data_IF_235318958247
#
_entry.id   IF_235318958247
#
_cell.length_a   1.000
_cell.length_b   1.000
_cell.length_c   1.000
_cell.angle_alpha   90.00
_cell.angle_beta   90.00
_cell.angle_gamma   90.00
#
_symmetry.space_group_name_H-M   'P 1'
#
loop_
_entity.id
_entity.type
_entity.pdbx_description
1 polymer ?
#
# COMPACT_ATOMS: atom_id res chain seq x y z
N UNK A 1 -19.84 4.58 -3.86
CA UNK A 1 -19.14 4.60 -3.00
C UNK A 1 -17.44 3.22 -2.95
N UNK A 2 -16.78 3.49 -3.55
CA UNK A 2 -15.51 2.87 -2.94
C UNK A 2 -14.69 3.28 -2.09
N UNK A 3 -14.59 2.50 -1.13
CA UNK A 3 -13.93 2.27 0.06
C UNK A 3 -12.52 1.82 -0.12
N UNK A 4 -11.14 2.31 0.08
CA UNK A 4 -9.95 2.64 -0.17
C UNK A 4 -9.45 1.44 1.03
N UNK A 5 -8.81 0.69 0.67
CA UNK A 5 -8.28 -0.58 1.81
C UNK A 5 -6.95 0.02 2.09
N UNK A 6 -6.76 -0.23 3.60
CA UNK A 6 -5.71 0.09 3.81
C UNK A 6 -4.65 -1.64 3.71
N UNK A 7 -3.19 -1.44 3.41
CA UNK A 7 -2.85 -2.59 3.34
C UNK A 7 -1.04 -2.38 3.57
N UNK A 8 -0.34 -3.55 4.45
CA UNK A 8 0.84 -3.33 4.71
C UNK A 8 2.01 -3.71 4.00
N UNK A 9 2.80 -2.20 3.02
CA UNK A 9 4.05 -2.74 2.05
C UNK A 9 5.06 -4.04 2.75
N UNK A 10 4.64 -5.24 2.33
CA UNK A 10 5.91 -5.68 2.35
C UNK A 10 7.09 -6.41 1.41
N UNK A 11 6.81 -6.39 0.55
CA UNK A 11 8.07 -5.85 -0.60
C UNK A 11 7.67 -4.74 -1.77
N UNK A 12 8.67 -3.79 -1.72
CA UNK A 12 9.34 -2.97 -3.08
C UNK A 12 10.19 -2.90 -3.78
N UNK A 13 10.15 -3.13 -5.05
CA UNK A 13 10.94 -3.25 -6.49
C UNK A 13 10.31 -1.74 -7.15
N UNK A 14 11.34 -0.68 -7.35
CA UNK A 14 11.09 0.31 -7.62
C UNK A 14 9.44 0.94 -7.20
N UNK A 15 9.12 1.08 -8.53
CA UNK A 15 7.45 1.74 -8.69
C UNK A 15 6.51 0.83 -8.43
N UNK A 16 6.56 -0.50 -8.45
CA UNK A 16 5.88 -1.67 -7.95
C UNK A 16 6.34 -2.25 -6.16
N UNK A 17 4.94 -2.28 -5.25
CA UNK A 17 4.86 -3.04 -4.38
C UNK A 17 3.71 -4.22 -4.29
N UNK A 18 4.19 -4.95 -3.15
CA UNK A 18 3.46 -6.48 -2.85
C UNK A 18 3.00 -5.52 -1.55
N UNK A 19 1.65 -5.31 -1.19
CA UNK A 19 0.88 -5.13 0.11
C UNK A 19 0.43 -6.37 0.45
N UNK A 20 0.01 -6.38 1.94
CA UNK A 20 -0.64 -7.59 2.51
C UNK A 20 -1.90 -6.73 3.16
N UNK A 21 -2.96 -7.49 2.80
CA UNK A 21 -4.55 -7.04 2.79
C UNK A 21 -4.84 -8.55 3.77
N UNK A 22 -4.00 -8.28 5.46
CA UNK A 22 -4.73 -9.21 6.71
C UNK A 22 -4.75 -10.94 5.84
N UNK A 23 -3.41 -10.72 4.99
CA UNK A 23 -3.25 -12.31 4.40
C UNK A 23 -3.09 -12.89 3.06
N UNK A 24 -3.82 -11.69 2.58
CA UNK A 24 -3.84 -11.35 0.89
C UNK A 24 -2.98 -10.51 0.40
N UNK A 25 -2.08 -11.42 -0.18
CA UNK A 25 -0.97 -10.39 -0.90
C UNK A 25 -1.17 -10.06 -2.63
N UNK A 26 -1.18 -8.63 -2.45
CA UNK A 26 -1.60 -7.89 -3.93
C UNK A 26 -0.44 -6.81 -4.33
N UNK A 27 0.08 -6.94 -5.62
CA UNK A 27 0.85 -6.22 -6.43
C UNK A 27 0.32 -4.77 -6.72
N UNK A 28 0.75 -3.68 -6.22
CA UNK A 28 0.04 -2.38 -6.29
C UNK A 28 1.08 -1.69 -7.19
N UNK A 29 1.02 -0.66 -7.56
CA UNK A 29 2.02 0.62 -7.89
C UNK A 29 1.81 1.93 -7.48
N UNK A 30 3.68 1.79 -6.77
CA UNK A 30 3.71 2.96 -5.51
C UNK A 30 4.04 4.35 -6.30
N UNK A 31 4.14 4.64 -7.77
CA UNK A 31 4.06 5.67 -8.53
C UNK A 31 4.12 7.10 -7.75
N UNK A 32 2.95 6.84 -6.93
CA UNK A 32 2.25 8.47 -6.22
C UNK A 32 2.97 8.34 -4.71
N UNK A 33 3.75 7.39 -4.34
CA UNK A 33 4.42 7.47 -3.17
C UNK A 33 6.12 6.71 -3.42
N UNK A 34 6.71 7.77 -3.80
CA UNK A 34 8.20 7.02 -4.34
C UNK A 34 9.11 6.88 -2.82
N UNK A 35 8.52 7.30 -1.69
CA UNK A 35 9.53 7.55 -0.57
C UNK A 35 8.91 6.21 0.17
N UNK A 36 7.99 5.77 0.33
CA UNK A 36 7.01 4.29 1.09
C UNK A 36 8.28 3.60 1.33
N UNK A 37 7.99 3.10 2.29
CA UNK A 37 8.93 1.84 2.80
C UNK A 37 8.49 0.68 2.97
N UNK A 38 9.55 -0.59 2.93
CA UNK A 38 8.60 -1.97 3.43
C UNK A 38 8.11 -1.90 4.73
N UNK A 39 7.19 -1.97 5.39
CA UNK A 39 6.70 -1.81 6.92
C UNK A 39 5.58 -0.82 7.29
N UNK A 40 5.50 0.33 5.63
CA UNK A 40 4.85 1.30 6.19
C UNK A 40 3.38 0.93 5.47
N UNK A 41 2.02 1.45 6.13
CA UNK A 41 0.95 1.19 5.95
C UNK A 41 0.38 2.18 4.55
N UNK A 42 -0.47 1.55 3.57
CA UNK A 42 -1.05 2.64 2.22
C UNK A 42 -2.24 2.37 2.16
N UNK A 43 -3.20 3.58 1.69
CA UNK A 43 -4.09 3.50 1.10
C UNK A 43 -4.28 3.12 -0.16
N UNK A 44 -5.16 1.43 -0.82
CA UNK A 44 -4.91 1.11 -1.54
C UNK A 44 -6.36 1.41 -2.61
N UNK A 45 -6.92 2.39 -3.78
CA UNK A 45 -7.44 2.37 -4.74
C UNK A 45 -7.48 2.02 -6.29
N UNK A 46 -8.25 0.91 -6.10
CA UNK A 46 -7.74 0.52 -7.98
C UNK A 46 -6.60 -0.08 -8.28
N UNK A 47 -5.40 -0.66 -7.46
CA UNK A 47 -3.86 -1.27 -7.28
C UNK A 47 -3.37 -0.16 -7.59
N UNK A 48 -3.40 1.28 -7.03
CA UNK A 48 -2.26 2.60 -6.81
C UNK A 48 -2.65 2.62 -4.97
N UNK A 49 -1.25 2.37 -4.65
CA UNK A 49 -1.03 3.25 -3.27
C UNK A 49 -1.55 4.69 -3.79
N UNK A 50 -2.38 5.34 -2.66
CA UNK A 50 -2.41 7.04 -2.63
C UNK A 50 -1.94 7.81 -1.58
N UNK A 51 -2.19 7.08 -0.62
CA UNK A 51 -1.31 7.43 0.54
C UNK A 51 -0.73 6.82 1.88
N UNK A 52 0.04 6.91 2.74
CA UNK A 52 0.57 6.77 3.83
C UNK A 52 -0.20 6.74 4.71
N UNK A 53 -0.18 5.42 5.22
CA UNK A 53 -1.15 6.36 6.84
C UNK A 53 -0.29 5.64 8.00
N UNK A 54 -0.51 5.94 9.20
CA UNK A 54 0.08 5.53 10.26
C UNK A 54 -0.54 4.20 11.14
N UNK A 55 0.32 3.39 11.67
CA UNK A 55 -0.68 1.86 11.82
C UNK A 55 -1.64 2.21 13.08
N UNK A 56 -1.92 3.16 13.44
CA UNK A 56 -2.98 3.50 14.17
C UNK A 56 -4.62 4.23 13.47
N UNK A 57 -4.15 4.64 11.92
CA UNK A 57 -5.00 4.76 11.72
C UNK A 57 -5.36 3.58 10.34
N UNK A 58 -4.92 3.04 10.33
CA UNK A 58 -4.79 1.40 9.70
C UNK A 58 -5.47 0.15 10.12
#
# INVERSE_FOLDING_TARGET
>A
MCLAIPGKLVEKKEEIGIVDLGGVKKEISLSFLPEVKIGDWVLIHTGFALETISEEEA
#
